data_IF_062536590528
#
_entry.id   IF_062536590528
#
_cell.length_a   1.000
_cell.length_b   1.000
_cell.length_c   1.000
_cell.angle_alpha   90.00
_cell.angle_beta   90.00
_cell.angle_gamma   90.00
#
_symmetry.space_group_name_H-M   'P 1'
#
loop_
_entity.id
_entity.type
_entity.pdbx_description
1 polymer ?
#
# COMPACT_ATOMS: atom_id res chain seq x y z
N UNK A 1 50.86 -30.87 -14.92
CA UNK A 1 49.83 -29.77 -15.88
C UNK A 1 49.14 -31.34 -16.68
N UNK A 2 47.45 -30.93 -16.67
CA UNK A 2 46.41 -31.77 -17.33
C UNK A 2 45.86 -30.60 -18.20
N UNK A 3 45.70 -31.34 -19.51
CA UNK A 3 44.97 -30.37 -20.40
C UNK A 3 43.63 -30.91 -20.46
N UNK A 4 42.76 -30.35 -20.03
CA UNK A 4 41.02 -30.13 -20.19
C UNK A 4 41.31 -30.05 -21.83
N UNK A 5 40.28 -30.98 -22.68
CA UNK A 5 39.14 -30.92 -23.57
C UNK A 5 37.86 -30.38 -23.30
N UNK A 6 37.51 -29.67 -24.90
CA UNK A 6 36.29 -29.07 -24.82
C UNK A 6 35.30 -29.97 -25.35
N UNK A 7 34.28 -29.72 -23.90
CA UNK A 7 32.57 -30.65 -24.53
C UNK A 7 32.14 -29.40 -25.62
N UNK A 8 31.62 -30.41 -26.29
CA UNK A 8 31.14 -29.52 -27.70
C UNK A 8 29.69 -30.01 -26.79
N UNK A 9 28.93 -28.79 -27.35
CA UNK A 9 27.00 -28.73 -26.97
C UNK A 9 26.13 -28.86 -28.07
N UNK A 10 25.73 -30.24 -28.33
CA UNK A 10 24.67 -30.52 -29.31
C UNK A 10 23.44 -29.73 -28.97
N UNK A 11 23.38 -28.23 -29.86
CA UNK A 11 21.45 -28.21 -29.66
C UNK A 11 20.81 -29.51 -30.87
N UNK A 12 19.96 -29.86 -29.58
CA UNK A 12 18.82 -30.31 -30.34
C UNK A 12 17.39 -29.26 -30.40
N UNK A 13 17.93 -28.97 -31.83
CA UNK A 13 16.45 -28.36 -32.52
C UNK A 13 15.02 -29.29 -32.87
N UNK A 14 14.32 -29.44 -31.65
CA UNK A 14 13.08 -29.96 -31.68
C UNK A 14 11.72 -28.81 -32.67
N UNK A 15 11.52 -29.32 -33.89
CA UNK A 15 10.80 -28.49 -34.33
C UNK A 15 9.25 -28.14 -33.82
N UNK A 16 9.08 -27.42 -33.65
CA UNK A 16 7.43 -27.40 -32.83
C UNK A 16 6.53 -26.94 -34.41
N UNK A 17 5.71 -27.14 -34.43
CA UNK A 17 4.47 -27.33 -35.37
C UNK A 17 4.01 -25.78 -35.43
N UNK A 18 3.86 -25.12 -36.55
CA UNK A 18 3.05 -23.69 -35.68
C UNK A 18 1.33 -24.74 -35.90
N UNK A 19 0.91 -24.26 -34.83
CA UNK A 19 -0.46 -24.25 -34.56
C UNK A 19 -1.10 -23.79 -35.51
N UNK A 20 -2.11 -24.29 -36.24
CA UNK A 20 -3.08 -23.67 -37.44
C UNK A 20 -3.75 -22.79 -36.38
N UNK A 21 -4.10 -21.52 -36.77
CA UNK A 21 -5.36 -20.74 -36.35
C UNK A 21 -6.65 -20.95 -36.39
N UNK A 22 -7.39 -21.00 -34.82
CA UNK A 22 -8.70 -21.30 -35.85
C UNK A 22 -9.46 -19.96 -36.43
N UNK A 23 -10.19 -20.38 -37.85
CA UNK A 23 -10.67 -19.37 -38.17
C UNK A 23 -11.67 -18.30 -37.51
N UNK A 24 -11.59 -17.23 -37.94
CA UNK A 24 -11.65 -16.21 -37.18
C UNK A 24 -13.51 -15.91 -37.40
N UNK A 25 -14.22 -15.97 -36.46
CA UNK A 25 -15.32 -16.36 -36.26
C UNK A 25 -15.58 -14.76 -37.02
N UNK A 26 -16.89 -14.88 -38.25
CA UNK A 26 -17.11 -13.66 -38.62
C UNK A 26 -17.91 -12.60 -37.59
N UNK A 27 -17.41 -11.40 -37.78
CA UNK A 27 -18.21 -10.69 -37.11
C UNK A 27 -19.58 -10.25 -36.64
N UNK A 28 -20.52 -10.50 -36.01
CA UNK A 28 -21.90 -10.51 -36.13
C UNK A 28 -22.31 -9.18 -37.00
N UNK A 29 -22.76 -9.52 -37.77
CA UNK A 29 -23.33 -8.63 -39.17
C UNK A 29 -24.32 -6.71 -37.87
N UNK A 30 -23.85 -5.88 -37.72
CA UNK A 30 -24.67 -5.16 -37.22
C UNK A 30 -25.81 -4.24 -38.18
N UNK A 31 -26.96 -4.60 -37.60
CA UNK A 31 -27.95 -4.55 -38.38
C UNK A 31 -28.15 -3.30 -39.85
N UNK A 32 -27.98 -3.43 -40.72
CA UNK A 32 -27.76 -1.98 -41.56
C UNK A 32 -29.35 -1.27 -41.24
N UNK A 33 -28.74 -0.34 -40.67
CA UNK A 33 -29.94 0.75 -40.20
C UNK A 33 -29.87 1.71 -39.57
N UNK A 34 -29.03 1.32 -38.36
CA UNK A 34 -28.40 2.12 -37.04
C UNK A 34 -27.18 2.78 -37.11
N UNK A 35 -26.33 2.83 -38.13
CA UNK A 35 -25.39 3.62 -38.17
C UNK A 35 -26.14 5.49 -38.45
N UNK A 36 -26.43 6.16 -37.54
CA UNK A 36 -26.91 7.40 -37.23
C UNK A 36 -25.36 8.00 -37.40
N UNK A 37 -25.28 9.10 -38.27
CA UNK A 37 -23.75 9.84 -38.12
C UNK A 37 -22.86 9.99 -36.74
N UNK A 38 -21.88 9.00 -36.71
CA UNK A 38 -21.43 8.92 -35.26
C UNK A 38 -20.14 10.65 -35.55
N UNK A 39 -20.33 11.14 -34.97
CA UNK A 39 -19.76 12.63 -34.71
C UNK A 39 -17.85 12.02 -33.97
N UNK A 40 -17.57 11.72 -35.14
CA UNK A 40 -15.76 11.64 -34.66
C UNK A 40 -15.26 12.61 -33.98
N UNK A 41 -15.73 13.65 -33.90
CA UNK A 41 -15.30 14.34 -33.42
C UNK A 41 -15.51 14.34 -32.07
N UNK A 42 -16.63 14.23 -31.55
CA UNK A 42 -17.38 13.46 -29.97
C UNK A 42 -16.54 12.34 -29.84
N UNK A 43 -16.77 12.00 -30.96
CA UNK A 43 -15.46 10.30 -30.12
C UNK A 43 -14.28 10.63 -29.92
N UNK A 44 -13.69 11.33 -30.62
CA UNK A 44 -12.21 12.08 -30.11
C UNK A 44 -11.76 12.95 -29.57
N UNK A 45 -13.38 13.74 -28.79
CA UNK A 45 -12.91 14.39 -27.57
C UNK A 45 -13.14 13.50 -25.98
N UNK A 46 -13.97 12.49 -26.40
CA UNK A 46 -14.09 11.05 -25.14
C UNK A 46 -12.67 10.88 -25.35
N UNK A 47 -12.25 9.96 -26.33
CA UNK A 47 -11.04 9.49 -26.25
C UNK A 47 -9.89 10.52 -25.86
N UNK A 48 -9.87 11.49 -26.52
CA UNK A 48 -8.52 12.56 -25.68
C UNK A 48 -8.74 12.95 -24.35
N UNK A 49 -10.12 13.24 -23.36
CA UNK A 49 -10.41 13.00 -22.49
C UNK A 49 -10.02 12.18 -22.02
N UNK A 50 -10.20 10.99 -21.70
CA UNK A 50 -10.18 9.91 -21.56
C UNK A 50 -8.06 8.97 -21.60
N UNK A 51 -7.65 9.73 -22.08
CA UNK A 51 -6.19 9.61 -22.57
C UNK A 51 -5.08 11.08 -21.98
N UNK A 52 -6.05 12.63 -21.50
CA UNK A 52 -5.51 13.25 -21.43
C UNK A 52 -4.51 12.95 -19.75
N UNK A 53 -3.59 13.54 -19.57
CA UNK A 53 -2.98 13.29 -18.29
C UNK A 53 -3.98 14.01 -17.39
N UNK A 54 -4.46 13.32 -15.93
CA UNK A 54 -5.06 14.58 -15.02
C UNK A 54 -4.39 14.89 -14.49
N UNK A 55 -4.39 16.34 -14.31
CA UNK A 55 -3.31 17.53 -13.74
C UNK A 55 -2.66 16.37 -12.31
N UNK A 56 -1.76 16.45 -12.71
CA UNK A 56 -1.09 15.68 -10.67
C UNK A 56 -1.84 16.51 -9.46
N UNK A 57 -2.75 15.90 -9.09
CA UNK A 57 -3.41 15.91 -7.83
C UNK A 57 -2.73 17.54 -7.04
N UNK A 58 -3.34 18.65 -7.03
CA UNK A 58 -2.71 19.40 -6.03
C UNK A 58 -3.05 18.33 -4.48
N UNK A 59 -1.16 18.73 -4.01
CA UNK A 59 -0.96 18.45 -3.07
C UNK A 59 -2.29 18.58 -1.62
N UNK A 60 -2.27 17.63 -0.64
CA UNK A 60 -3.07 17.60 0.02
C UNK A 60 -3.22 19.06 1.00
N UNK A 61 -4.48 20.01 0.67
CA UNK A 61 -4.29 21.02 1.47
C UNK A 61 -4.05 20.71 2.65
N UNK A 62 -3.31 22.04 3.58
CA UNK A 62 -2.58 22.16 4.84
C UNK A 62 -3.52 22.28 5.67
N UNK A 63 -3.87 21.55 6.72
CA UNK A 63 -4.42 21.44 7.56
C UNK A 63 -4.56 22.98 8.55
N UNK A 64 -5.60 23.20 9.20
CA UNK A 64 -5.12 23.78 9.99
C UNK A 64 -4.23 23.35 11.38
N UNK A 65 -3.29 24.19 11.86
CA UNK A 65 -2.12 23.56 12.63
C UNK A 65 -2.73 22.66 13.72
N UNK A 66 -2.37 21.70 14.01
CA UNK A 66 -2.54 21.12 15.02
C UNK A 66 -3.72 19.78 15.35
N UNK A 67 -4.62 20.19 14.11
CA UNK A 67 -5.76 19.33 14.10
C UNK A 67 -5.71 18.56 13.25
N UNK A 68 -4.58 18.00 12.44
CA UNK A 68 -4.43 16.54 11.26
C UNK A 68 -3.34 15.30 11.83
N UNK A 69 -3.70 14.62 11.83
CA UNK A 69 -2.87 13.14 12.06
C UNK A 69 -2.55 13.21 10.47
N UNK A 70 -1.43 12.76 9.96
CA UNK A 70 -1.00 12.12 8.59
C UNK A 70 -0.30 10.88 9.24
N UNK A 71 -0.37 9.91 8.41
CA UNK A 71 -0.06 8.50 8.31
C UNK A 71 0.54 8.51 6.97
N UNK A 72 1.76 7.84 6.74
CA UNK A 72 2.28 7.48 5.50
C UNK A 72 2.89 5.87 5.75
N UNK A 73 2.36 4.96 4.53
CA UNK A 73 2.45 3.34 4.36
C UNK A 73 3.78 3.54 3.02
N UNK A 74 4.60 3.01 3.43
CA UNK A 74 5.82 3.00 2.68
C UNK A 74 6.46 1.17 2.70
N UNK A 75 6.29 0.62 1.19
CA UNK A 75 7.31 -0.45 1.16
C UNK A 75 9.10 0.05 0.86
N UNK A 76 9.69 -0.34 1.43
CA UNK A 76 11.47 0.15 1.22
C UNK A 76 11.78 -1.01 0.75
N UNK A 77 11.72 -2.00 -0.10
CA UNK A 77 12.20 -2.76 -0.50
C UNK A 77 13.76 -3.42 0.37
N UNK A 78 13.91 -4.43 0.95
CA UNK A 78 14.36 -4.68 1.63
C UNK A 78 15.62 -3.82 2.29
N UNK A 79 14.99 -3.02 3.20
CA UNK A 79 16.18 -1.93 3.48
C UNK A 79 16.72 -2.45 5.12
N UNK A 80 17.97 -2.83 4.87
CA UNK A 80 18.76 -3.04 5.94
C UNK A 80 20.28 -2.87 5.83
N UNK A 81 21.10 -3.08 6.73
CA UNK A 81 22.31 -2.80 7.03
C UNK A 81 23.17 -2.97 5.89
N UNK A 82 22.72 -3.72 4.42
CA UNK A 82 23.82 -4.57 3.57
C UNK A 82 22.96 -2.59 2.54
N UNK A 83 22.46 -1.85 3.18
CA UNK A 83 21.94 -0.61 2.20
C UNK A 83 23.38 0.24 1.69
N UNK A 84 23.38 0.65 0.61
CA UNK A 84 24.74 0.97 0.23
C UNK A 84 24.69 2.71 0.71
N UNK A 85 25.72 3.28 0.73
CA UNK A 85 25.79 4.91 1.65
C UNK A 85 24.83 5.33 0.53
N UNK A 86 25.51 5.36 -0.17
CA UNK A 86 24.46 6.33 -1.24
C UNK A 86 22.57 6.11 -1.33
N UNK A 87 22.15 5.03 -0.95
CA UNK A 87 20.95 4.25 -1.02
C UNK A 87 20.33 5.22 0.36
N UNK A 88 21.42 5.19 1.82
CA UNK A 88 21.04 5.38 3.27
C UNK A 88 20.99 6.91 2.81
N UNK A 89 21.70 7.49 2.00
CA UNK A 89 21.64 9.61 1.94
C UNK A 89 20.21 9.29 0.78
N UNK A 90 20.02 8.81 0.48
CA UNK A 90 18.84 9.39 -0.37
C UNK A 90 17.65 8.86 0.15
N UNK A 91 17.83 8.04 0.86
CA UNK A 91 16.39 7.76 1.92
C UNK A 91 16.25 8.68 2.98
N UNK A 92 17.28 9.10 3.58
CA UNK A 92 17.68 10.52 4.43
C UNK A 92 16.79 11.58 4.14
N UNK A 93 17.57 11.94 2.66
CA UNK A 93 17.69 13.10 1.99
C UNK A 93 15.70 13.37 1.40
N UNK A 94 15.18 12.17 1.61
CA UNK A 94 13.72 11.74 1.22
C UNK A 94 12.66 12.11 2.36
N UNK A 95 13.15 11.47 3.65
CA UNK A 95 12.56 11.53 4.75
C UNK A 95 12.62 13.16 5.26
N UNK A 96 13.84 13.55 5.06
CA UNK A 96 13.67 15.22 5.32
C UNK A 96 13.25 16.21 4.48
N UNK A 97 12.28 15.75 3.47
CA UNK A 97 11.57 15.84 2.55
C UNK A 97 10.00 16.15 3.03
N UNK A 98 9.71 14.54 3.27
CA UNK A 98 8.44 13.70 3.66
C UNK A 98 8.46 14.25 5.10
N UNK A 99 8.55 14.55 5.89
CA UNK A 99 8.73 14.79 7.17
C UNK A 99 8.97 16.37 7.44
N UNK A 100 9.09 17.39 6.37
CA UNK A 100 9.88 18.55 6.69
C UNK A 100 8.21 19.32 7.19
N UNK A 101 8.31 20.76 8.31
CA UNK A 101 7.46 20.99 8.97
C UNK A 101 6.05 21.08 8.41
N UNK A 102 6.02 21.55 6.81
CA UNK A 102 4.89 21.46 6.17
C UNK A 102 4.55 20.53 5.66
N UNK A 103 4.13 19.45 6.27
CA UNK A 103 4.12 18.33 5.60
C UNK A 103 3.93 17.49 6.93
N UNK A 104 4.89 17.61 7.84
CA UNK A 104 3.84 16.50 9.33
C UNK A 104 3.62 15.67 9.13
N UNK A 105 4.04 14.43 8.54
CA UNK A 105 3.57 12.83 8.91
C UNK A 105 4.31 12.71 10.01
N UNK A 106 3.27 11.88 10.90
CA UNK A 106 3.52 11.25 12.56
C UNK A 106 3.80 10.01 13.03
N UNK A 107 3.01 9.58 11.61
CA UNK A 107 3.18 7.99 11.72
C UNK A 107 3.83 7.10 10.07
N UNK A 108 4.62 6.46 10.23
CA UNK A 108 5.10 6.01 9.28
C UNK A 108 5.24 4.28 9.56
N UNK A 109 4.09 3.70 8.52
CA UNK A 109 4.14 1.95 8.68
C UNK A 109 4.75 1.91 7.38
N UNK A 110 5.99 0.37 7.85
CA UNK A 110 6.72 0.30 6.79
C UNK A 110 6.65 -1.10 6.48
N UNK A 111 6.88 -1.28 5.12
CA UNK A 111 7.11 -2.98 4.71
C UNK A 111 8.65 -3.02 4.21
N UNK A 112 9.31 -4.30 4.52
CA UNK A 112 10.34 -4.81 4.22
C UNK A 112 11.25 -4.19 4.79
N UNK A 113 11.33 -3.93 6.06
CA UNK A 113 12.05 -3.89 6.89
C UNK A 113 13.50 -5.03 6.83
N UNK A 114 14.70 -5.49 6.90
CA UNK A 114 15.37 -6.72 6.31
C UNK A 114 16.07 -7.47 7.95
N UNK A 115 16.34 -6.26 9.18
CA UNK A 115 16.47 -6.79 10.36
C UNK A 115 16.03 -5.76 11.56
N UNK A 116 16.34 -5.85 13.11
CA UNK A 116 16.96 -5.37 13.68
C UNK A 116 17.48 -4.15 13.55
N UNK A 117 18.59 -4.40 12.76
CA UNK A 117 19.66 -3.10 12.61
C UNK A 117 19.27 -2.32 11.45
N UNK A 118 18.47 -3.44 10.75
CA UNK A 118 17.97 -2.41 9.71
C UNK A 118 16.77 -1.20 9.77
N UNK A 119 16.07 -1.46 11.29
CA UNK A 119 15.24 -1.03 11.53
C UNK A 119 15.94 0.24 12.75
N UNK A 120 16.79 0.00 13.69
CA UNK A 120 18.05 0.67 14.07
C UNK A 120 18.30 2.47 12.70
N UNK A 121 19.16 1.33 12.25
CA UNK A 121 19.41 2.49 10.85
C UNK A 121 18.26 3.27 10.11
N UNK A 122 17.47 2.61 10.10
CA UNK A 122 16.31 3.83 9.27
C UNK A 122 15.68 4.62 10.72
N UNK A 123 15.76 4.28 11.61
CA UNK A 123 15.24 4.95 12.56
C UNK A 123 16.27 6.15 12.85
N UNK A 124 18.05 6.05 12.59
CA UNK A 124 18.66 6.98 12.96
C UNK A 124 18.32 7.88 11.19
N UNK A 125 18.35 7.35 10.40
CA UNK A 125 17.85 8.55 9.37
C UNK A 125 16.74 9.65 9.78
N UNK A 126 15.40 9.22 10.47
CA UNK A 126 14.14 9.81 10.78
C UNK A 126 14.66 11.60 11.37
N UNK A 127 14.24 12.31 10.58
CA UNK A 127 14.14 13.69 11.10
C UNK A 127 14.39 14.01 12.90
N UNK A 128 15.50 14.17 13.38
CA UNK A 128 15.12 14.90 14.85
C UNK A 128 16.42 12.73 15.28
N UNK A 129 16.40 12.43 14.42
CA UNK A 129 16.90 11.21 14.78
C UNK A 129 16.27 10.21 15.47
N UNK A 130 16.81 8.70 15.57
CA UNK A 130 15.64 7.70 16.35
C UNK A 130 15.06 8.16 17.58
N UNK A 131 15.39 9.11 18.18
CA UNK A 131 15.04 9.69 19.49
C UNK A 131 13.76 10.49 19.69
N UNK A 132 13.41 10.97 18.64
CA UNK A 132 12.38 11.42 18.57
C UNK A 132 11.10 10.50 17.95
N UNK A 133 11.46 9.33 17.87
CA UNK A 133 10.38 8.60 17.49
C UNK A 133 10.33 7.17 18.34
N UNK A 134 9.02 7.07 18.49
CA UNK A 134 8.69 5.41 19.19
C UNK A 134 8.60 4.63 18.13
N UNK A 135 9.59 3.37 18.02
CA UNK A 135 9.44 2.59 16.70
C UNK A 135 8.60 0.76 17.91
N UNK A 136 7.80 0.39 16.97
CA UNK A 136 7.29 -0.40 16.92
C UNK A 136 7.77 -1.59 15.53
N UNK A 137 8.38 -2.60 16.37
CA UNK A 137 8.96 -4.04 15.10
C UNK A 137 9.35 -4.99 15.78
N UNK A 138 9.76 -6.29 14.99
CA UNK A 138 10.17 -7.11 15.78
C UNK A 138 10.61 -8.31 14.76
N UNK A 139 11.80 -8.26 14.64
CA UNK A 139 12.58 -9.05 13.05
C UNK A 139 11.67 -10.52 13.15
N UNK A 140 12.02 -11.16 12.06
CA UNK A 140 11.78 -12.11 11.86
C UNK A 140 12.35 -13.07 10.75
N UNK A 141 12.29 -14.99 10.77
CA UNK A 141 13.21 -15.29 9.62
C UNK A 141 13.21 -14.59 8.17
N UNK A 142 12.33 -13.74 7.61
CA UNK A 142 11.75 -13.15 6.52
C UNK A 142 12.89 -12.32 5.90
N UNK A 143 13.17 -11.59 7.00
CA UNK A 143 13.64 -10.07 7.05
C UNK A 143 13.17 -9.50 5.47
N UNK A 144 11.82 -9.32 5.74
CA UNK A 144 10.73 -8.33 4.86
C UNK A 144 9.63 -7.68 5.60
N UNK A 145 10.33 -7.49 7.05
CA UNK A 145 9.47 -7.62 8.18
C UNK A 145 8.64 -6.41 7.97
N UNK A 146 7.45 -6.48 8.99
CA UNK A 146 6.28 -4.92 8.57
C UNK A 146 6.55 -4.21 10.23
N UNK A 147 6.91 -2.59 10.00
CA UNK A 147 6.97 -2.05 11.54
C UNK A 147 6.23 -0.64 11.30
N UNK A 148 6.10 -0.09 12.68
CA UNK A 148 6.07 1.50 12.65
C UNK A 148 6.84 2.22 13.13
N UNK A 149 7.27 4.04 13.00
CA UNK A 149 7.68 4.80 13.54
C UNK A 149 6.88 5.99 14.06
N UNK A 150 6.54 6.16 14.84
CA UNK A 150 5.86 6.84 15.75
C UNK A 150 6.48 8.48 16.32
N UNK A 151 5.97 9.51 15.87
CA UNK A 151 6.48 11.22 16.49
C UNK A 151 5.78 11.33 17.32
N UNK A 152 6.27 12.15 18.69
CA UNK A 152 5.92 12.70 19.43
C UNK A 152 4.38 13.26 19.16
N UNK A 153 3.73 13.31 20.45
CA UNK A 153 2.09 13.41 19.99
C UNK A 153 1.30 12.42 19.30
N UNK A 154 1.66 10.98 19.08
CA UNK A 154 0.87 9.80 19.07
C UNK A 154 1.16 8.76 20.19
N UNK A 155 0.86 8.22 21.17
CA UNK A 155 0.43 7.66 21.99
C UNK A 155 0.74 6.30 21.44
N UNK A 156 1.22 5.09 21.07
CA UNK A 156 1.33 3.71 21.25
C UNK A 156 0.80 3.14 22.57
N UNK A 157 -0.43 2.66 22.76
CA UNK A 157 -0.79 2.16 23.61
C UNK A 157 -0.57 0.65 23.67
N UNK A 158 -0.90 -0.17 22.34
CA UNK A 158 -0.15 -1.70 22.27
C UNK A 158 0.20 -2.21 21.47
N UNK A 159 1.04 -3.13 21.01
CA UNK A 159 1.20 -3.20 19.65
C UNK A 159 1.05 -4.86 19.81
N UNK A 160 1.05 -5.47 18.51
CA UNK A 160 1.28 -7.27 18.20
C UNK A 160 1.44 -7.44 16.91
N UNK A 161 2.23 -8.66 16.82
CA UNK A 161 2.38 -9.46 15.59
C UNK A 161 0.90 -10.12 14.96
N UNK A 162 0.34 -10.09 13.95
CA UNK A 162 -0.72 -10.95 13.41
C UNK A 162 -0.07 -12.20 12.57
N UNK A 163 -0.64 -13.25 12.41
CA UNK A 163 -0.34 -14.24 11.66
C UNK A 163 1.16 -14.86 11.84
N UNK A 164 1.66 -14.97 12.78
CA UNK A 164 2.81 -15.31 13.46
C UNK A 164 3.33 -16.58 12.11
N UNK A 165 2.08 -17.55 12.09
CA UNK A 165 2.37 -18.75 11.28
C UNK A 165 2.18 -18.78 9.91
N UNK A 166 2.95 -19.07 9.26
CA UNK A 166 3.53 -18.25 7.93
C UNK A 166 2.45 -19.46 6.60
N UNK A 167 1.53 -19.96 7.58
CA UNK A 167 0.37 -20.68 6.34
C UNK A 167 -0.50 -19.92 6.12
N UNK A 168 -0.48 -18.59 7.65
CA UNK A 168 -1.57 -17.50 7.33
C UNK A 168 -1.42 -16.38 6.16
N UNK A 169 0.25 -15.97 6.61
CA UNK A 169 0.48 -14.96 5.86
C UNK A 169 2.16 -15.51 5.79
N UNK A 170 2.62 -15.01 4.61
CA UNK A 170 4.37 -14.87 4.42
C UNK A 170 4.68 -13.97 5.15
N UNK A 171 4.55 -12.66 4.97
CA UNK A 171 5.21 -11.10 5.84
C UNK A 171 4.23 -11.35 7.09
N UNK A 172 4.57 -11.37 7.99
CA UNK A 172 3.62 -11.53 9.44
C UNK A 172 3.05 -9.44 9.46
N UNK A 173 1.79 -9.53 9.12
CA UNK A 173 1.42 -8.42 9.65
C UNK A 173 1.50 -7.49 11.09
N UNK A 174 1.90 -6.30 10.88
CA UNK A 174 1.74 -5.88 12.75
C UNK A 174 0.99 -4.89 12.96
N UNK A 175 0.10 -5.02 13.86
CA UNK A 175 -0.99 -4.12 14.14
C UNK A 175 -0.15 -2.98 15.43
N UNK A 176 -0.78 -2.17 15.96
CA UNK A 176 -0.54 -1.03 16.64
C UNK A 176 -2.33 -0.60 16.85
N UNK A 177 -2.32 -0.11 18.39
CA UNK A 177 -3.35 0.95 18.85
C UNK A 177 -2.94 2.16 19.20
N UNK A 178 -3.65 3.09 18.73
CA UNK A 178 -2.71 4.35 18.76
C UNK A 178 -3.97 5.30 19.17
N UNK A 179 -3.11 6.21 20.15
CA UNK A 179 -3.97 7.52 19.98
C UNK A 179 -3.26 8.81 19.89
N UNK A 180 -3.94 9.53 19.45
CA UNK A 180 -3.06 11.09 18.77
C UNK A 180 -4.14 12.43 18.86
N UNK A 181 -4.01 12.34 20.29
CA UNK A 181 -5.14 13.81 20.70
C UNK A 181 -6.32 12.93 21.26
N UNK A 182 -7.71 13.71 20.34
CA UNK A 182 -8.77 12.95 20.63
C UNK A 182 -9.00 11.53 19.87
N UNK A 183 -8.54 11.81 19.04
CA UNK A 183 -8.55 10.19 18.08
C UNK A 183 -8.51 9.22 19.03
N UNK A 184 -8.39 7.95 18.87
CA UNK A 184 -7.76 6.68 18.67
C UNK A 184 -8.33 5.53 17.39
N UNK A 185 -7.27 4.53 17.60
CA UNK A 185 -7.83 3.64 16.13
C UNK A 185 -6.84 3.08 16.78
N UNK A 186 -7.07 1.35 15.70
CA UNK A 186 -5.83 0.45 15.17
C UNK A 186 -5.34 0.72 13.72
N UNK A 187 -3.74 0.70 13.81
CA UNK A 187 -3.28 0.40 12.98
C UNK A 187 -2.87 -0.68 11.87
N UNK A 188 -3.07 -1.03 11.23
CA UNK A 188 -2.69 -2.66 10.61
C UNK A 188 -1.47 -2.28 9.57
N UNK A 189 0.34 -2.73 9.50
CA UNK A 189 0.52 -2.97 8.30
C UNK A 189 1.08 -3.88 7.95
N UNK A 190 0.82 -4.52 6.12
CA UNK A 190 0.65 -5.33 5.77
C UNK A 190 1.64 -5.26 4.18
N UNK A 191 1.85 -6.37 4.09
CA UNK A 191 3.25 -6.97 3.01
C UNK A 191 2.19 -7.98 2.46
N UNK A 192 1.18 -8.02 1.58
CA UNK A 192 0.41 -9.46 1.10
C UNK A 192 1.60 -9.89 -0.19
N UNK A 193 1.67 -11.62 0.63
CA UNK A 193 2.53 -11.94 -0.63
C UNK A 193 2.60 -11.90 -2.40
N UNK A 194 3.47 -11.59 -2.71
CA UNK A 194 3.89 -11.91 -4.04
C UNK A 194 4.63 -12.38 -4.72
N UNK A 195 4.38 -13.59 -5.90
CA UNK A 195 4.89 -14.82 -6.27
C UNK A 195 4.97 -14.65 -7.90
N UNK A 196 5.73 -14.32 -8.23
CA UNK A 196 6.23 -14.68 -9.52
C UNK A 196 4.99 -13.82 -10.36
N UNK A 197 4.48 -12.96 -10.10
CA UNK A 197 2.87 -12.20 -10.69
C UNK A 197 1.78 -13.28 -10.60
N UNK A 198 1.46 -13.99 -9.55
CA UNK A 198 0.45 -14.79 -9.05
C UNK A 198 0.00 -13.50 -7.67
N UNK A 199 -1.58 -13.18 -7.87
CA UNK A 199 -2.32 -13.05 -7.14
C UNK A 199 -3.14 -13.98 -5.63
N UNK A 200 -2.30 -14.65 -6.19
CA UNK A 200 -3.40 -16.08 -5.47
C UNK A 200 -2.90 -15.80 -3.86
N UNK A 201 -1.69 -15.78 -3.12
CA UNK A 201 -1.47 -15.74 -1.98
C UNK A 201 -1.50 -14.24 -1.31
N UNK A 202 -1.56 -13.34 -1.87
CA UNK A 202 -1.89 -12.14 -1.65
C UNK A 202 -3.22 -12.18 -1.50
N UNK A 203 -4.27 -12.90 -2.02
CA UNK A 203 -5.53 -12.74 -2.11
C UNK A 203 -6.53 -14.06 -0.61
N UNK A 204 -5.54 -14.94 -0.59
CA UNK A 204 -5.43 -15.70 0.73
C UNK A 204 -5.38 -15.08 2.10
N UNK A 205 -3.93 -14.29 1.77
CA UNK A 205 -3.68 -13.67 3.23
C UNK A 205 -4.88 -12.38 3.54
N UNK A 206 -5.07 -11.41 1.89
CA UNK A 206 -6.25 -10.71 2.52
C UNK A 206 -7.17 -11.21 3.47
N UNK A 207 -7.79 -12.35 2.72
CA UNK A 207 -8.86 -13.42 3.41
C UNK A 207 -8.96 -13.47 5.10
N UNK A 208 -7.73 -14.03 5.25
CA UNK A 208 -7.07 -14.22 6.75
C UNK A 208 -7.22 -12.57 7.62
N UNK A 209 -6.31 -11.35 6.82
CA UNK A 209 -6.59 -10.49 7.83
C UNK A 209 -8.43 -9.75 7.94
N UNK A 210 -9.00 -9.85 6.20
CA UNK A 210 -10.36 -9.63 6.92
C UNK A 210 -11.35 -10.62 7.68
N UNK A 211 -11.37 -11.75 8.00
CA UNK A 211 -11.48 -12.67 8.83
C UNK A 211 -11.19 -12.34 10.51
N UNK A 212 -10.03 -11.97 10.19
CA UNK A 212 -9.63 -11.47 11.79
C UNK A 212 -9.99 -9.95 11.97
N UNK A 213 -10.09 -9.16 10.82
CA UNK A 213 -10.97 -7.62 11.47
C UNK A 213 -12.63 -7.77 11.52
N UNK A 214 -13.18 -8.41 10.93
CA UNK A 214 -14.69 -9.18 10.92
C UNK A 214 -14.91 -9.82 13.06
N UNK A 215 -14.03 -10.50 13.05
CA UNK A 215 -13.73 -11.10 14.46
C UNK A 215 -13.51 -9.74 15.54
N UNK A 216 -12.76 -8.89 15.14
CA UNK A 216 -12.23 -7.96 16.11
C UNK A 216 -13.27 -6.65 16.13
N UNK A 217 -14.23 -6.44 14.90
CA UNK A 217 -15.15 -5.40 14.99
C UNK A 217 -16.26 -6.01 15.34
N UNK A 218 -16.67 -7.48 15.67
CA UNK A 218 -17.59 -7.76 16.37
C UNK A 218 -17.44 -8.17 17.78
N UNK A 219 -15.86 -7.95 18.38
CA UNK A 219 -15.98 -8.02 19.66
C UNK A 219 -16.62 -6.72 20.50
N UNK A 220 -16.94 -7.36 21.72
CA UNK A 220 -17.97 -5.98 22.43
C UNK A 220 -16.72 -4.82 22.57
N UNK A 221 -16.85 -3.81 22.60
CA UNK A 221 -15.78 -2.43 23.41
C UNK A 221 -14.76 -2.46 22.27
N UNK A 222 -14.69 -3.04 21.35
CA UNK A 222 -13.85 -2.77 20.24
C UNK A 222 -13.99 -1.26 19.12
N UNK A 223 -12.75 -1.04 19.31
CA UNK A 223 -12.55 0.26 19.00
C UNK A 223 -12.80 0.27 17.10
N UNK A 224 -13.98 0.63 16.65
CA UNK A 224 -14.16 0.65 15.04
C UNK A 224 -13.68 1.04 13.97
N UNK A 225 -12.48 2.22 14.40
CA UNK A 225 -11.59 2.95 13.63
C UNK A 225 -10.59 2.15 13.57
N UNK A 226 -10.61 1.97 12.16
CA UNK A 226 -9.39 0.77 11.53
C UNK A 226 -8.96 0.99 10.73
N UNK A 227 -7.73 1.37 10.16
CA UNK A 227 -6.66 1.50 9.31
C UNK A 227 -5.82 0.18 8.89
N UNK A 228 -5.95 -0.34 7.77
CA UNK A 228 -5.24 -1.87 6.94
C UNK A 228 -4.35 -0.34 6.06
N UNK A 229 -3.06 -0.44 6.19
CA UNK A 229 -2.19 0.17 5.32
C UNK A 229 -0.91 -0.53 5.13
N UNK A 230 -0.19 -0.44 3.51
CA UNK A 230 0.78 -0.94 2.70
C UNK A 230 0.96 -1.59 2.03
N UNK A 231 2.11 -2.66 1.25
CA UNK A 231 2.05 -3.12 -0.07
C UNK A 231 0.59 -4.40 -0.13
N UNK A 232 -0.20 -4.28 -0.89
CA UNK A 232 -1.40 -5.37 -1.16
C UNK A 232 -0.87 -6.61 -1.99
N UNK A 233 -0.23 -5.66 -2.82
CA UNK A 233 -0.18 -6.54 -4.34
C UNK A 233 -1.62 -7.28 -4.85
N UNK A 234 -2.50 -5.67 -4.83
CA UNK A 234 -3.62 -6.47 -5.59
C UNK A 234 -4.16 -4.96 -5.94
N UNK A 235 -4.61 -4.91 -6.81
CA UNK A 235 -5.08 -3.47 -7.44
C UNK A 235 -6.44 -2.96 -6.73
N UNK A 236 -6.72 -1.52 -6.28
CA UNK A 236 -8.39 -1.15 -6.04
C UNK A 236 -9.20 -1.59 -7.59
N UNK A 237 -10.47 -1.48 -7.29
CA UNK A 237 -11.31 -1.47 -8.61
C UNK A 237 -11.33 -0.46 -9.83
N UNK A 238 -10.85 0.50 -9.17
CA UNK A 238 -10.88 1.70 -10.34
C UNK A 238 -9.41 1.81 -10.55
N UNK A 239 -8.22 1.52 -9.90
CA UNK A 239 -6.44 1.33 -10.26
C UNK A 239 -6.45 0.30 -11.07
N UNK A 240 -6.78 -0.96 -10.76
CA UNK A 240 -7.11 -1.76 -11.67
C UNK A 240 -6.69 -1.71 -13.09
N UNK A 241 -7.58 -0.66 -13.38
CA UNK A 241 -7.50 -0.22 -15.10
C UNK A 241 -5.88 0.89 -15.63
N UNK A 242 -5.36 1.03 -14.62
CA UNK A 242 -4.17 1.96 -14.76
C UNK A 242 -2.47 1.03 -14.43
N UNK A 243 -2.86 -0.10 -14.16
CA UNK A 243 -1.44 -0.98 -13.96
C UNK A 243 -1.51 -1.58 -15.36
N UNK A 244 0.64 -1.35 -15.54
CA UNK A 244 1.34 -1.17 -16.58
C UNK A 244 0.65 -3.05 -17.24
N UNK A 245 1.02 -4.09 -16.20
CA UNK A 245 1.19 -5.14 -17.34
C UNK A 245 -0.67 -5.98 -16.92
N UNK A 246 -0.40 -6.52 -18.59
CA UNK A 246 -1.72 -6.93 -18.67
C UNK A 246 -2.40 -7.85 -17.55
N UNK A 247 -1.94 -8.76 -16.73
CA UNK A 247 -1.72 -9.98 -15.97
C UNK A 247 -2.57 -9.15 -15.10
N UNK A 248 -2.00 -7.85 -14.23
CA UNK A 248 -2.51 -7.81 -13.23
C UNK A 248 -4.23 -6.82 -13.07
N UNK A 249 -3.98 -6.12 -14.77
CA UNK A 249 -5.68 -5.68 -15.03
C UNK A 249 -6.48 -7.23 -14.79
N UNK A 250 -5.89 -8.23 -14.88
CA UNK A 250 -6.71 -9.46 -14.95
C UNK A 250 -7.32 -10.53 -13.36
N UNK A 251 -6.62 -9.40 -12.49
CA UNK A 251 -6.57 -9.83 -11.03
C UNK A 251 -8.15 -9.40 -10.38
N UNK A 252 -8.46 -10.49 -9.08
CA UNK A 252 -9.67 -9.84 -8.51
C UNK A 252 -9.17 -8.35 -7.49
N UNK A 253 -9.56 -7.13 -7.61
CA UNK A 253 -9.24 -5.95 -7.08
C UNK A 253 -9.84 -6.04 -5.32
N UNK A 254 -9.30 -5.46 -4.91
CA UNK A 254 -9.03 -6.03 -3.23
C UNK A 254 -10.86 -5.91 -3.18
N UNK A 255 -11.97 -4.75 -3.52
CA UNK A 255 -13.34 -3.93 -3.15
C UNK A 255 -13.91 -6.05 -3.58
N UNK A 256 -13.56 -6.58 -4.45
CA UNK A 256 -13.98 -7.92 -4.99
C UNK A 256 -13.77 -8.84 -4.03
N UNK A 257 -13.20 -8.69 -3.17
CA UNK A 257 -12.70 -9.35 -1.87
C UNK A 257 -13.19 -9.53 -0.71
N UNK A 258 -13.43 -8.04 -0.53
CA UNK A 258 -14.08 -7.25 0.55
C UNK A 258 -15.64 -7.56 -0.14
N UNK A 259 -16.38 -7.61 -0.78
CA UNK A 259 -17.56 -7.96 -1.33
C UNK A 259 -17.99 -9.66 -0.73
N UNK A 260 -16.89 -10.70 -0.91
CA UNK A 260 -16.97 -11.83 0.17
C UNK A 260 -17.65 -12.11 1.14
N UNK A 261 -17.20 -10.72 2.14
CA UNK A 261 -17.08 -10.42 4.00
C UNK A 261 -18.55 -9.49 3.57
N UNK A 262 -19.78 -9.96 4.12
CA UNK A 262 -20.93 -9.06 4.61
C UNK A 262 -20.84 -7.86 5.55
N UNK A 263 -20.06 -8.32 6.69
CA UNK A 263 -19.85 -7.52 7.71
C UNK A 263 -18.96 -6.52 7.37
N UNK A 264 -18.26 -6.17 6.49
CA UNK A 264 -17.30 -5.75 6.00
C UNK A 264 -17.49 -5.00 4.89
N UNK A 265 -18.35 -5.22 3.88
CA UNK A 265 -19.37 -4.23 3.08
C UNK A 265 -20.62 -3.83 3.15
N UNK A 266 -21.61 -4.23 4.40
CA UNK A 266 -22.69 -3.80 3.99
C UNK A 266 -23.04 -2.87 5.36
N UNK A 267 -22.76 -2.55 6.58
CA UNK A 267 -23.49 -1.92 7.51
C UNK A 267 -22.54 -0.65 7.59
N UNK A 268 -23.21 0.75 7.41
CA UNK A 268 -22.26 1.54 7.23
C UNK A 268 -20.91 2.20 7.92
N UNK A 269 -21.21 1.72 9.58
CA UNK A 269 -19.68 1.77 10.41
C UNK A 269 -18.24 0.81 10.35
N UNK A 270 -19.07 -0.60 9.94
CA UNK A 270 -17.67 -1.50 9.55
C UNK A 270 -17.51 -1.90 8.20
N UNK A 271 -18.32 -1.00 6.79
CA UNK A 271 -17.66 -0.98 5.64
C UNK A 271 -16.35 -0.57 5.62
N UNK A 272 -15.46 -1.42 4.87
CA UNK A 272 -14.34 -1.28 3.72
C UNK A 272 -14.02 -0.06 3.08
N UNK A 273 -13.44 0.86 2.97
CA UNK A 273 -13.20 1.87 2.05
C UNK A 273 -12.00 1.72 1.62
N UNK A 274 -11.67 1.23 0.11
CA UNK A 274 -10.13 1.05 -0.46
C UNK A 274 -10.24 2.20 -1.09
N UNK A 275 -8.39 3.32 -0.65
CA UNK A 275 -8.09 4.58 -1.60
C UNK A 275 -7.08 3.78 -1.53
N UNK A 276 -6.53 4.84 -2.50
CA UNK A 276 -5.62 5.43 -3.34
C UNK A 276 -5.43 4.33 -4.85
N UNK A 277 -5.32 5.10 -5.52
CA UNK A 277 -5.91 4.45 -6.99
C UNK A 277 -5.18 5.06 -8.29
N UNK A 278 -4.24 5.27 -7.82
CA UNK A 278 -3.24 5.81 -8.72
C UNK A 278 -1.75 4.71 -8.39
N UNK A 279 -1.07 4.44 -9.83
CA UNK A 279 -0.27 3.30 -9.92
C UNK A 279 0.95 3.52 -8.76
N UNK A 280 1.32 2.92 -7.70
CA UNK A 280 2.21 3.11 -6.34
C UNK A 280 3.35 2.50 -6.69
N UNK A 281 3.69 1.39 -7.44
CA UNK A 281 4.73 1.12 -7.64
C UNK A 281 5.88 0.94 -8.94
N UNK A 282 6.75 0.57 -9.33
CA UNK A 282 8.02 1.59 -9.92
C UNK A 282 8.70 -0.04 -11.22
N UNK A 283 8.22 0.31 -12.25
CA UNK A 283 9.01 -0.31 -13.52
C UNK A 283 10.12 0.62 -14.21
N UNK A 284 11.27 0.73 -13.84
CA UNK A 284 12.41 1.47 -14.81
C UNK A 284 11.98 3.06 -14.25
N UNK A 285 11.93 3.20 -12.97
CA UNK A 285 11.91 4.57 -12.41
C UNK A 285 10.19 5.43 -12.37
N UNK A 286 9.54 4.57 -13.34
CA UNK A 286 8.40 4.87 -13.67
C UNK A 286 7.40 4.34 -12.67
N UNK A 287 5.98 5.25 -12.88
CA UNK A 287 4.91 4.34 -12.08
C UNK A 287 4.43 2.96 -12.80
N UNK A 288 3.74 1.94 -11.92
CA UNK A 288 3.95 1.08 -12.84
C UNK A 288 2.44 0.12 -12.76
N UNK A 289 2.56 -0.04 -11.34
CA UNK A 289 1.02 -0.69 -10.64
C UNK A 289 0.55 -0.65 -9.64
N UNK A 290 -0.91 -0.24 -9.35
CA UNK A 290 -1.42 0.33 -8.04
C UNK A 290 -1.40 -1.13 -6.89
N UNK A 291 -0.57 -1.23 -6.16
CA UNK A 291 -1.02 -2.00 -4.88
C UNK A 291 -0.20 -1.76 -3.97
N UNK A 292 0.33 -0.47 -3.41
CA UNK A 292 -0.32 -0.02 -1.83
C UNK A 292 -1.28 0.88 -1.80
N UNK A 293 -1.76 0.56 -0.68
CA UNK A 293 -3.31 0.92 -0.27
C UNK A 293 -3.40 1.28 0.97
N UNK A 294 -4.34 2.59 1.42
CA UNK A 294 -5.27 2.14 2.88
C UNK A 294 -6.54 1.67 2.56
N UNK A 295 -6.90 0.66 3.14
CA UNK A 295 -8.61 0.46 3.69
C UNK A 295 -8.93 0.81 5.17
N UNK A 296 -9.89 1.72 5.27
CA UNK A 296 -10.47 1.98 6.33
C UNK A 296 -11.37 1.84 6.56
N UNK A 297 -12.29 1.47 7.79
CA UNK A 297 -13.34 1.36 8.19
C UNK A 297 -14.41 2.52 8.11
N UNK A 298 -15.61 2.11 7.93
CA UNK A 298 -17.01 3.68 6.96
C UNK A 298 -16.91 4.33 8.73
N UNK A 299 -16.50 3.93 9.66
CA UNK A 299 -16.83 5.20 11.17
C UNK A 299 -15.74 5.99 10.38
N UNK A 300 -14.30 6.01 10.65
CA UNK A 300 -13.14 6.63 10.48
C UNK A 300 -12.93 7.36 9.00
N UNK A 301 -13.82 6.68 8.05
CA UNK A 301 -14.09 6.91 6.74
C UNK A 301 -14.57 8.30 6.59
N UNK A 302 -15.98 8.73 7.49
CA UNK A 302 -16.89 9.21 7.05
C UNK A 302 -16.73 10.53 8.34
N UNK A 303 -16.19 9.92 9.72
CA UNK A 303 -15.56 11.60 10.72
C UNK A 303 -14.67 11.85 10.63
N UNK A 304 -13.53 11.33 10.32
CA UNK A 304 -11.71 11.61 10.59
C UNK A 304 -10.86 11.85 9.21
N UNK A 305 -11.65 11.19 8.34
CA UNK A 305 -10.31 10.97 7.15
C UNK A 305 -11.29 12.51 6.22
N UNK A 306 -9.88 13.15 5.88
CA UNK A 306 -10.17 14.44 5.61
C UNK A 306 -10.11 14.18 3.29
N UNK A 307 -11.38 14.67 3.24
CA UNK A 307 -11.47 14.03 2.24
C UNK A 307 -10.83 14.33 0.54
N UNK A 308 -9.88 13.41 -0.20
CA UNK A 308 -9.05 13.66 -1.06
C UNK A 308 -7.13 13.60 -0.47
N UNK A 309 -7.51 13.58 0.46
CA UNK A 309 -5.90 13.57 1.76
C UNK A 309 -5.13 11.88 1.07
N UNK A 310 -6.02 11.18 0.83
CA UNK A 310 -5.54 9.57 0.58
C UNK A 310 -5.09 9.45 -0.84
N UNK A 311 -3.53 9.26 -1.14
CA UNK A 311 -2.93 9.23 -2.26
C UNK A 311 -1.41 8.90 -2.26
N UNK A 312 -1.00 8.57 -2.92
CA UNK A 312 0.79 8.55 -3.36
C UNK A 312 1.31 10.18 -3.01
N UNK A 313 2.88 9.93 -2.55
CA UNK A 313 3.18 11.37 -2.78
C UNK A 313 4.25 11.52 -4.05
N UNK A 314 3.93 12.68 -4.18
CA UNK A 314 4.39 13.43 -5.50
C UNK A 314 5.50 12.69 -6.07
N UNK A 315 5.85 13.06 -6.87
CA UNK A 315 6.76 11.83 -7.75
C UNK A 315 8.01 12.54 -7.98
N UNK A 316 7.95 13.93 -8.55
CA UNK A 316 9.33 14.61 -8.42
C UNK A 316 10.28 15.14 -7.39
N UNK A 317 9.76 14.66 -6.11
CA UNK A 317 10.03 14.77 -4.85
C UNK A 317 11.03 13.39 -4.66
N UNK A 318 11.00 12.03 -4.75
CA UNK A 318 11.46 11.18 -5.02
C UNK A 318 12.14 11.04 -6.51
N UNK A 319 12.10 11.51 -7.23
CA UNK A 319 12.75 11.16 -8.52
C UNK A 319 13.71 12.19 -8.37
N UNK A 320 13.69 13.38 -7.64
CA UNK A 320 14.59 14.66 -7.22
C UNK A 320 16.18 13.38 -6.27
N UNK A 321 15.17 13.02 -5.69
CA UNK A 321 16.43 12.38 -4.40
C UNK A 321 17.22 11.74 -5.30
N UNK A 322 16.05 10.65 -5.78
CA UNK A 322 17.19 9.38 -6.43
C UNK A 322 18.18 9.65 -7.56
N UNK A 323 17.40 10.66 -8.14
CA UNK A 323 18.74 11.47 -9.33
C UNK A 323 20.00 12.51 -8.75
N UNK A 324 19.74 12.63 -7.92
CA UNK A 324 20.85 14.22 -6.68
C UNK A 324 21.60 13.29 -5.76
N UNK A 325 21.02 11.75 -5.82
CA UNK A 325 22.28 10.90 -5.00
C UNK A 325 22.41 9.65 -5.76
N UNK A 326 22.04 9.64 -6.90
CA UNK A 326 22.38 8.02 -7.98
C UNK A 326 22.38 7.30 -7.26
N UNK A 327 21.11 6.88 -6.86
CA UNK A 327 20.46 6.00 -5.99
C UNK A 327 19.08 5.81 -6.10
N UNK A 328 18.48 4.58 -6.36
CA UNK A 328 17.20 3.92 -6.02
C UNK A 328 16.82 4.22 -4.42
N UNK A 329 15.69 4.52 -4.02
CA UNK A 329 15.38 3.82 -2.64
C UNK A 329 14.71 2.84 -2.44
N UNK A 330 13.66 2.49 -3.50
CA UNK A 330 12.93 1.76 -2.52
C UNK A 330 11.79 1.37 -3.81
N UNK A 331 11.68 1.23 -4.78
CA UNK A 331 11.34 0.57 -6.23
C UNK A 331 9.31 0.64 -5.85
N UNK A 332 8.91 0.99 -4.34
CA UNK A 332 7.54 1.68 -4.42
C UNK A 332 7.64 2.98 -4.28
N UNK A 333 6.59 3.80 -4.19
CA UNK A 333 6.56 5.05 -3.74
C UNK A 333 5.59 4.94 -2.32
N UNK A 334 5.82 6.18 -1.47
CA UNK A 334 5.39 6.07 -0.78
C UNK A 334 3.67 7.05 -0.54
N UNK A 335 2.84 5.91 -0.22
CA UNK A 335 1.75 6.60 0.56
C UNK A 335 1.29 7.43 1.49
N UNK A 336 0.19 8.34 1.39
CA UNK A 336 0.01 8.85 2.60
C UNK A 336 -1.84 9.12 2.53
N UNK A 337 -2.50 8.85 3.89
CA UNK A 337 -3.45 9.69 4.19
C UNK A 337 -3.38 10.94 5.43
N UNK A 338 -4.61 11.96 5.23
CA UNK A 338 -4.76 12.65 6.67
C UNK A 338 -6.20 12.60 7.48
N UNK A 339 -6.07 12.09 8.47
CA UNK A 339 -7.45 12.32 9.43
C UNK A 339 -7.09 13.63 10.05
N UNK A 340 -8.38 13.61 10.50
CA UNK A 340 -8.51 15.15 11.95
C UNK A 340 -7.86 14.23 13.16
N UNK A 341 -7.80 14.61 13.96
CA UNK A 341 -7.73 14.36 15.35
C UNK A 341 -8.70 15.01 16.47
N UNK A 342 -9.63 15.28 15.69
CA UNK A 342 -10.84 16.06 16.62
C UNK A 342 -11.81 16.06 15.40
N UNK A 343 -13.19 15.51 15.62
CA UNK A 343 -14.44 15.22 14.95
C UNK A 343 -15.31 14.32 16.29
N UNK A 344 -16.75 14.40 15.15
CA UNK A 344 -17.73 14.24 15.76
C UNK A 344 -17.61 12.06 16.29
N UNK A 345 -16.77 12.11 15.67
CA UNK A 345 -16.53 10.54 15.66
C UNK A 345 -15.60 10.01 17.12
N UNK A 346 -14.73 11.04 18.10
CA UNK A 346 -14.30 11.65 19.04
C UNK A 346 -15.84 11.22 19.88
N UNK A 347 -16.39 10.08 19.80
CA UNK A 347 -17.63 9.77 20.78
C UNK A 347 -17.58 9.93 22.12
N UNK A 348 -16.07 10.14 22.56
CA UNK A 348 -16.18 9.52 23.82
C UNK A 348 -15.86 8.19 24.18
N UNK A 349 -16.01 7.48 23.67
CA UNK A 349 -16.06 5.85 23.54
C UNK A 349 -14.15 5.94 24.16
N UNK A 350 -14.56 5.49 25.51
CA UNK A 350 -12.76 4.63 25.30
C UNK A 350 -12.47 3.42 24.68
N UNK A 351 -11.48 3.48 23.73
CA UNK A 351 -11.19 2.17 23.43
C UNK A 351 -11.29 1.44 25.24
N UNK A 352 -11.98 0.55 24.70
CA UNK A 352 -12.04 -0.48 25.87
C UNK A 352 -10.85 -1.49 25.34
N UNK A 353 -9.97 -1.13 26.02
CA UNK A 353 -9.04 -1.95 26.40
C UNK A 353 -9.09 -3.01 27.61
N UNK A 354 -10.37 -3.61 27.52
CA UNK A 354 -11.51 -4.88 27.85
C UNK A 354 -10.80 -5.60 26.58
N UNK A 355 -11.27 -5.51 25.95
CA UNK A 355 -9.88 -5.97 24.53
C UNK A 355 -8.26 -6.33 24.87
N UNK A 356 -8.43 -6.18 26.34
CA UNK A 356 -6.86 -6.41 26.62
C UNK A 356 -6.17 -7.74 26.83
N UNK A 357 -7.26 -8.67 26.10
CA UNK A 357 -6.72 -9.93 26.02
C UNK A 357 -5.93 -9.95 24.36
N UNK A 358 -6.34 -8.94 23.73
CA UNK A 358 -5.45 -8.75 22.52
C UNK A 358 -4.08 -8.34 22.59
N UNK A 359 -3.89 -7.73 23.93
CA UNK A 359 -2.75 -7.34 24.16
C UNK A 359 -1.64 -7.88 25.40
N UNK A 360 -2.38 -8.85 25.26
CA UNK A 360 -1.51 -9.68 26.91
C UNK A 360 -1.37 -11.20 26.22
#
# INVERSE_FOLDING_TARGET
>A
MSRRAPLALCLLLAGAQPSMAAPAQPFPELPAGQLGAIDLGELWRKLADRFRPRPEAPGPPAAPDGEALRIVSWNIQAFGENASAKRREAFGALLGRMFSESRSAHVLALQELASEGGADLFGAMLPGGAGAWKRSFEDSSDSQDNGFFLRAGVDLLCERRLFADRGRSQHPARVVFLRAGDLDFALVTVHLAYRKGQADAARRELRELLTWLSAYLGTPGADPDVIIAGDFNLPTRAGRSRSKRGRERAWSPIEEIIDDYPALSGARRTRLVALVDEPTSRDGGKAANNYDHFLVTGDLFDEEYLPGSAGRLPLADLEAVERDNGARVSDHYPISLTLRRRGAGNDGRLIHLDGHAACR
#
